data_IF_476594176830
#
_entry.id   IF_476594176830
#
_cell.length_a   1.000
_cell.length_b   1.000
_cell.length_c   1.000
_cell.angle_alpha   90.00
_cell.angle_beta   90.00
_cell.angle_gamma   90.00
#
_symmetry.space_group_name_H-M   'P 1'
#
loop_
_entity.id
_entity.type
_entity.pdbx_description
1 polymer ?
#
# COMPACT_ATOMS: atom_id res chain seq x y z
N UNK A 1 -19.68 10.79 -4.50
CA UNK A 1 -18.17 10.44 -4.51
C UNK A 1 -17.71 11.19 -3.88
N UNK A 2 -17.29 11.08 -2.45
CA UNK A 2 -16.26 11.94 -1.94
C UNK A 2 -15.12 12.01 -2.43
N UNK A 3 -14.72 13.53 -1.96
CA UNK A 3 -13.86 14.45 -2.50
C UNK A 3 -12.70 13.97 -1.80
N UNK A 4 -11.57 13.32 -2.61
CA UNK A 4 -10.35 13.02 -1.29
C UNK A 4 -9.38 14.41 -1.71
N UNK A 5 -9.48 14.80 -0.20
CA UNK A 5 -8.72 15.58 0.29
C UNK A 5 -6.93 15.39 0.78
N UNK A 6 -6.14 16.23 0.03
CA UNK A 6 -5.32 15.75 0.55
C UNK A 6 -5.12 16.19 1.99
N UNK A 7 -4.21 15.17 2.76
CA UNK A 7 -3.86 15.49 4.18
C UNK A 7 -5.00 14.26 4.68
N UNK A 8 -5.99 13.97 4.08
CA UNK A 8 -6.44 12.69 4.80
C UNK A 8 -5.64 11.57 4.91
N UNK A 9 -5.82 10.95 6.47
CA UNK A 9 -5.28 9.73 7.03
C UNK A 9 -6.00 8.80 6.36
N UNK A 10 -5.32 7.51 5.42
CA UNK A 10 -5.79 6.25 4.99
C UNK A 10 -4.88 5.02 5.83
N UNK A 11 -5.44 4.08 5.29
CA UNK A 11 -4.79 3.04 6.16
C UNK A 11 -5.94 1.82 4.76
N UNK A 12 -4.79 1.48 3.99
CA UNK A 12 -5.22 0.71 2.95
C UNK A 12 -4.40 -0.72 2.69
N UNK A 13 -4.72 -1.26 2.07
CA UNK A 13 -4.04 -2.95 1.78
C UNK A 13 -3.43 -2.70 0.05
N UNK A 14 -2.47 -2.70 -0.19
CA UNK A 14 -1.73 -2.57 -1.60
C UNK A 14 -0.76 -3.71 -1.53
N UNK A 15 -1.04 -3.96 -3.26
CA UNK A 15 -0.05 -4.41 -3.94
C UNK A 15 1.01 -3.83 -4.75
N UNK A 16 2.13 -3.82 -4.37
CA UNK A 16 3.36 -3.50 -5.08
C UNK A 16 3.43 -4.54 -6.66
N UNK A 17 3.05 -3.61 -7.53
CA UNK A 17 3.29 -3.62 -9.10
C UNK A 17 4.82 -3.72 -10.01
N UNK A 18 5.60 -2.29 -9.58
CA UNK A 18 6.59 -1.69 -10.04
C UNK A 18 7.18 -1.04 -9.07
N UNK A 19 8.61 -0.08 -9.07
CA UNK A 19 9.30 0.97 -8.29
C UNK A 19 9.79 1.53 -9.50
N UNK A 20 8.45 2.39 -9.36
CA UNK A 20 8.89 3.84 -10.62
C UNK A 20 9.79 4.57 -10.63
N UNK A 21 10.62 4.55 -9.03
CA UNK A 21 11.44 5.67 -8.62
C UNK A 21 12.21 4.91 -7.37
N UNK A 22 13.06 6.08 -6.35
CA UNK A 22 13.47 5.61 -5.39
C UNK A 22 12.58 5.84 -4.28
N UNK A 23 12.34 4.65 -3.26
CA UNK A 23 11.57 4.84 -2.25
C UNK A 23 10.23 5.38 -2.67
N UNK A 24 9.63 4.99 -3.84
CA UNK A 24 8.05 4.90 -4.55
C UNK A 24 7.90 3.70 -4.70
N UNK A 25 6.95 2.96 -4.66
CA UNK A 25 6.22 2.01 -4.75
C UNK A 25 4.83 2.17 -5.99
N UNK A 26 4.80 1.52 -7.10
CA UNK A 26 3.68 1.61 -7.99
C UNK A 26 2.90 0.57 -7.55
N UNK A 27 1.48 0.40 -7.81
CA UNK A 27 0.87 -0.61 -7.42
C UNK A 27 -0.72 -0.29 -7.68
N UNK A 28 -1.48 -1.34 -6.82
CA UNK A 28 -2.86 -1.42 -7.17
C UNK A 28 -3.29 -1.67 -5.47
N UNK A 29 -4.68 -0.91 -5.23
CA UNK A 29 -5.27 -0.91 -3.94
C UNK A 29 -6.18 -2.27 -4.10
N UNK A 30 -5.81 -2.47 -2.59
CA UNK A 30 -6.81 -3.71 -2.07
C UNK A 30 -8.05 -3.55 -1.87
N UNK A 31 -9.10 -3.76 -1.81
CA UNK A 31 -10.29 -3.41 -0.75
C UNK A 31 -10.19 -5.12 0.26
N UNK A 32 -9.90 -4.92 1.69
CA UNK A 32 -10.74 -6.11 2.57
C UNK A 32 -11.80 -6.52 2.05
N UNK A 33 -12.03 -8.05 1.77
CA UNK A 33 -13.30 -8.45 1.97
C UNK A 33 -14.46 -7.98 3.36
N UNK A 34 -15.38 -8.32 3.45
CA UNK A 34 -16.86 -7.69 4.50
C UNK A 34 -16.40 -8.47 5.38
N UNK A 35 -15.87 -9.69 5.20
CA UNK A 35 -16.01 -11.04 6.19
C UNK A 35 -14.69 -10.71 6.81
N UNK A 36 -13.47 -10.33 6.83
CA UNK A 36 -12.34 -9.88 7.47
C UNK A 36 -11.73 -11.73 7.70
N UNK A 37 -12.60 -12.88 6.99
CA UNK A 37 -11.92 -14.39 6.69
C UNK A 37 -11.06 -14.83 5.89
N UNK A 38 -11.19 -14.01 4.72
CA UNK A 38 -10.58 -14.32 2.81
C UNK A 38 -9.64 -13.37 2.94
N UNK A 39 -8.41 -13.89 2.62
CA UNK A 39 -7.13 -13.19 2.21
C UNK A 39 -7.58 -12.92 0.45
N UNK A 40 -8.44 -12.83 0.05
CA UNK A 40 -9.07 -12.33 -1.29
C UNK A 40 -9.37 -10.95 -1.08
N UNK A 41 -8.19 -10.57 -1.71
CA UNK A 41 -8.55 -8.88 -2.29
C UNK A 41 -8.31 -8.83 -3.35
N UNK A 42 -9.66 -8.46 -4.31
CA UNK A 42 -10.03 -8.11 -5.53
C UNK A 42 -9.41 -7.00 -5.85
N UNK A 43 -8.72 -6.77 -6.83
CA UNK A 43 -7.94 -5.95 -7.16
C UNK A 43 -8.90 -4.62 -7.84
N UNK A 44 -9.09 -3.72 -7.59
CA UNK A 44 -9.06 -2.06 -8.08
C UNK A 44 -8.49 -1.77 -9.25
N UNK A 45 -9.14 -1.44 -10.26
CA UNK A 45 -8.23 -1.09 -11.16
C UNK A 45 -8.02 0.25 -11.26
N UNK A 46 -7.94 1.05 -10.30
CA UNK A 46 -6.96 2.55 -9.16
C UNK A 46 -5.25 1.94 -8.78
N UNK A 47 -4.58 2.44 -9.70
CA UNK A 47 -3.14 2.83 -9.57
C UNK A 47 -3.13 3.83 -8.56
N UNK A 48 -2.23 3.83 -7.55
CA UNK A 48 -2.16 4.36 -6.68
C UNK A 48 -0.38 4.07 -6.64
N UNK A 49 0.05 5.80 -6.23
CA UNK A 49 1.83 5.37 -5.80
C UNK A 49 1.68 5.56 -4.17
N UNK A 50 2.39 4.63 -3.77
CA UNK A 50 3.08 4.84 -2.06
C UNK A 50 4.32 5.44 -2.30
N UNK A 51 4.42 6.69 -1.39
CA UNK A 51 6.27 7.07 -1.13
C UNK A 51 6.08 6.88 0.28
N UNK A 52 7.05 5.98 0.60
CA UNK A 52 7.76 5.79 1.96
C UNK A 52 9.23 6.32 2.07
N UNK A 53 9.62 6.98 3.38
CA UNK A 53 10.61 7.32 3.58
C UNK A 53 11.77 6.68 4.22
N UNK A 54 13.05 7.07 4.54
CA UNK A 54 13.36 6.25 5.99
C UNK A 54 13.37 6.68 7.79
N UNK A 55 12.26 7.59 7.55
CA UNK A 55 11.53 7.52 8.54
C UNK A 55 10.19 6.81 8.47
N UNK A 56 9.54 6.56 7.89
CA UNK A 56 8.56 5.81 7.81
C UNK A 56 8.54 4.26 8.51
N UNK A 57 7.85 3.98 9.26
CA UNK A 57 8.17 2.82 10.16
C UNK A 57 8.16 1.31 9.86
N UNK A 58 8.99 1.07 9.23
CA UNK A 58 8.68 -0.69 8.63
C UNK A 58 8.40 -1.49 9.37
N UNK A 59 7.65 -2.57 9.27
CA UNK A 59 7.01 -3.84 9.85
C UNK A 59 6.74 -5.20 9.19
N UNK A 60 7.04 -6.12 10.26
CA UNK A 60 7.34 -7.40 9.92
C UNK A 60 8.33 -7.52 8.37
N UNK A 61 9.43 -6.54 8.31
CA UNK A 61 9.97 -6.35 6.97
C UNK A 61 11.15 -5.36 7.36
N UNK A 62 11.98 -5.33 6.36
CA UNK A 62 12.87 -4.19 5.26
C UNK A 62 12.46 -3.22 4.54
N UNK A 63 13.50 -2.41 4.05
CA UNK A 63 13.20 -2.17 3.02
C UNK A 63 13.65 -2.93 1.83
N UNK A 64 14.34 -3.66 1.91
CA UNK A 64 14.59 -4.91 0.60
C UNK A 64 13.34 -5.69 0.41
N UNK A 65 12.40 -5.76 1.40
CA UNK A 65 11.09 -6.64 0.86
C UNK A 65 10.22 -5.63 0.56
N UNK A 66 10.58 -4.55 0.19
CA UNK A 66 9.72 -3.74 -0.21
C UNK A 66 9.72 -3.86 -2.09
N UNK A 67 9.33 -4.68 -2.13
CA UNK A 67 9.64 -4.79 -3.95
C UNK A 67 8.54 -5.23 -5.01
N UNK A 68 8.28 -6.02 -6.37
CA UNK A 68 7.08 -5.85 -6.99
C UNK A 68 6.66 -7.09 -6.74
N UNK A 69 5.61 -7.30 -6.56
CA UNK A 69 4.77 -8.88 -5.75
C UNK A 69 4.63 -8.65 -4.44
N UNK A 70 5.10 -7.86 -3.47
CA UNK A 70 5.06 -7.70 -2.32
C UNK A 70 3.35 -6.95 -1.99
N UNK A 71 2.84 -7.76 -0.97
CA UNK A 71 1.84 -7.21 -0.18
C UNK A 71 2.10 -6.31 0.55
N UNK A 72 1.02 -5.18 1.41
CA UNK A 72 1.07 -4.48 1.82
C UNK A 72 -0.03 -3.77 2.69
N UNK A 73 0.78 -3.88 4.06
CA UNK A 73 -0.74 -2.48 4.56
C UNK A 73 0.37 -1.51 4.55
N UNK A 74 -0.51 -0.24 3.97
CA UNK A 74 -0.08 1.14 4.53
C UNK A 74 -0.40 1.90 5.24
N UNK A 75 -0.42 2.36 6.63
CA UNK A 75 -1.11 3.85 6.85
C UNK A 75 -0.17 5.24 6.80
N UNK A 76 -1.16 6.03 6.14
CA UNK A 76 -0.43 7.64 5.62
C UNK A 76 -1.45 8.36 5.53
N UNK A 77 -0.52 9.48 4.65
CA UNK A 77 -1.58 10.48 4.12
C UNK A 77 -1.64 10.45 3.00
N UNK A 78 -2.91 11.14 2.62
CA UNK A 78 -3.11 11.36 0.94
C UNK A 78 -2.54 12.12 0.74
N UNK A 79 -1.20 12.29 -0.18
CA UNK A 79 -0.63 13.62 -1.00
C UNK A 79 -1.40 14.44 -2.25
N UNK A 80 -0.80 15.05 -2.80
CA UNK A 80 -1.73 15.15 -4.29
C UNK A 80 -1.46 14.36 -4.99
N UNK A 81 -1.89 14.44 -6.14
CA UNK A 81 -2.21 13.28 -7.17
C UNK A 81 -2.39 11.40 -7.19
N UNK A 82 -3.10 11.33 -6.13
CA UNK A 82 -3.57 10.09 -6.00
C UNK A 82 -1.93 9.32 -5.00
N UNK A 83 -0.93 10.02 -4.94
CA UNK A 83 0.06 9.39 -4.18
C UNK A 83 -0.25 9.17 -2.76
N UNK A 84 0.46 8.51 -1.64
CA UNK A 84 0.15 7.89 -0.52
C UNK A 84 1.46 8.41 -0.04
N UNK A 85 1.63 9.15 1.35
CA UNK A 85 3.19 9.56 2.13
C UNK A 85 2.88 8.30 3.11
N UNK A 86 3.70 7.55 3.18
CA UNK A 86 3.56 6.50 3.73
C UNK A 86 3.80 6.80 5.11
N UNK A 87 3.29 7.22 6.84
CA UNK A 87 3.94 6.72 7.99
C UNK A 87 4.22 5.77 8.15
N UNK A 88 3.39 4.76 7.98
CA UNK A 88 3.88 2.88 8.31
C UNK A 88 3.84 1.78 7.59
N UNK A 89 4.58 1.01 6.87
CA UNK A 89 4.23 0.26 6.03
C UNK A 89 4.70 -1.12 6.64
N UNK A 90 3.33 -1.84 6.73
CA UNK A 90 3.97 -3.45 7.08
C UNK A 90 3.34 -4.18 5.88
N UNK A 91 4.71 -5.23 5.44
CA UNK A 91 4.86 -6.40 5.37
C UNK A 91 3.95 -7.44 5.34
N UNK A 92 3.28 -7.67 4.42
CA UNK A 92 2.06 -8.76 3.96
C UNK A 92 2.61 -10.29 3.39
N UNK A 93 3.33 -10.00 2.31
CA UNK A 93 3.88 -10.98 1.48
C UNK A 93 4.22 -12.04 2.21
N UNK A 94 4.77 -12.20 3.37
CA UNK A 94 5.45 -13.62 3.98
C UNK A 94 4.48 -14.36 4.60
N UNK A 95 2.99 -13.92 4.80
CA UNK A 95 1.82 -14.43 5.49
C UNK A 95 0.37 -14.41 4.58
N UNK A 96 0.28 -13.98 3.47
CA UNK A 96 -0.53 -14.46 1.95
C UNK A 96 -0.46 -14.55 0.54
N UNK A 97 -0.63 -15.17 0.47
CA UNK A 97 -0.80 -15.36 -1.33
C UNK A 97 -1.80 -14.47 -2.00
N UNK A 98 -1.78 -13.76 -2.78
CA UNK A 98 -2.72 -13.07 -3.80
C UNK A 98 -2.71 -14.40 -4.59
N UNK A 99 -4.44 -15.02 -4.96
CA UNK A 99 -4.85 -15.62 -5.84
C UNK A 99 -5.73 -15.26 -7.02
#
# INVERSE_FOLDING_TARGET
>A
MGETVPGTLVDLFFSVTDLPREQVLGGVFLLPDETGTNQVFPRTSQRIEVEWRPSSKLIMGGATDLVAGALLRVVGKLGDNRQVLAEQVVVLTRVAKII
#
